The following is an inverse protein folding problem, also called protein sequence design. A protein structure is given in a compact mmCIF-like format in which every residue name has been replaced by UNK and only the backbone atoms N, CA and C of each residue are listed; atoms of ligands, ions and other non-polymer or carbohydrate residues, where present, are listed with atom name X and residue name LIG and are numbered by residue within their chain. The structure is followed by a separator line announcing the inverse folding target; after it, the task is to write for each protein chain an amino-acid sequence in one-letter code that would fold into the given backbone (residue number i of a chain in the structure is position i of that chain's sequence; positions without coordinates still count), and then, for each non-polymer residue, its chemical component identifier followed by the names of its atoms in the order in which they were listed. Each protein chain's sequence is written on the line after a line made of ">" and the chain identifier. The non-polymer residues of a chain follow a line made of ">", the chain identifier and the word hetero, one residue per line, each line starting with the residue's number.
data_IF_832605312541
#
_entry.id   IF_832605312541
#
_cell.length_a   1.000
_cell.length_b   1.000
_cell.length_c   1.000
_cell.angle_alpha   90.00
_cell.angle_beta   90.00
_cell.angle_gamma   90.00
#
_symmetry.space_group_name_H-M   'P 1'
#
loop_
_entity.id
_entity.type
_entity.pdbx_description
1 polymer ?
#
# COMPACT_ATOMS: atom_id res chain seq x y z
N UNK A 1 -25.58 -0.91 -91.38
CA UNK A 1 -23.94 -0.98 -90.82
C UNK A 1 -24.44 -0.09 -89.71
N UNK A 2 -23.68 -0.88 -88.55
CA UNK A 2 -23.11 -0.15 -87.12
C UNK A 2 -22.24 0.51 -86.76
N UNK A 3 -21.87 1.73 -86.76
CA UNK A 3 -20.47 1.97 -86.15
C UNK A 3 -20.72 2.64 -84.91
N UNK A 4 -19.71 1.90 -84.23
CA UNK A 4 -19.23 2.16 -82.80
C UNK A 4 -18.91 3.54 -82.45
N UNK A 5 -19.17 4.01 -82.02
CA UNK A 5 -18.49 5.60 -81.14
C UNK A 5 -18.63 5.33 -79.63
N UNK A 6 -17.54 5.23 -79.03
CA UNK A 6 -17.40 5.24 -77.91
C UNK A 6 -17.01 6.19 -76.53
N UNK A 7 -17.14 6.59 -75.57
CA UNK A 7 -16.76 7.28 -74.63
C UNK A 7 -17.62 8.93 -74.22
N UNK A 8 -17.09 9.60 -73.05
CA UNK A 8 -16.33 9.17 -71.70
C UNK A 8 -17.38 8.79 -70.69
N UNK A 9 -16.84 8.27 -69.97
CA UNK A 9 -17.21 7.86 -68.27
C UNK A 9 -17.16 9.21 -67.78
N UNK A 10 -18.00 10.11 -66.85
CA UNK A 10 -18.15 11.21 -66.33
C UNK A 10 -17.83 10.78 -64.90
N UNK A 11 -16.34 10.70 -64.77
CA UNK A 11 -16.05 10.88 -63.31
C UNK A 11 -16.50 12.47 -62.95
N UNK A 12 -16.90 12.39 -62.20
CA UNK A 12 -17.36 13.17 -61.12
C UNK A 12 -18.33 13.32 -59.99
N UNK A 13 -18.58 12.28 -59.72
CA UNK A 13 -19.48 11.85 -58.30
C UNK A 13 -18.54 13.14 -57.41
N UNK A 14 -18.68 13.92 -57.28
CA UNK A 14 -17.85 14.36 -55.84
C UNK A 14 -17.77 13.70 -54.94
N UNK A 15 -16.53 13.50 -54.23
CA UNK A 15 -16.47 13.15 -52.70
C UNK A 15 -16.82 14.30 -52.38
N UNK A 16 -18.71 14.56 -51.44
CA UNK A 16 -18.43 15.36 -50.65
C UNK A 16 -17.99 14.99 -49.87
N UNK A 17 -16.92 16.26 -49.54
CA UNK A 17 -16.24 16.11 -48.19
C UNK A 17 -17.54 16.50 -46.96
N UNK A 18 -17.79 15.68 -46.63
CA UNK A 18 -18.52 15.25 -45.00
C UNK A 18 -17.63 15.71 -44.39
N UNK A 19 -16.44 17.11 -44.30
CA UNK A 19 -15.61 17.63 -43.21
C UNK A 19 -16.93 17.66 -42.13
N UNK A 20 -16.61 16.78 -40.86
CA UNK A 20 -17.41 16.25 -40.53
C UNK A 20 -16.35 17.58 -39.03
N UNK A 21 -16.74 18.95 -39.49
CA UNK A 21 -16.22 20.52 -38.41
C UNK A 21 -17.19 20.32 -37.08
N UNK A 22 -16.18 19.24 -36.55
CA UNK A 22 -16.50 19.09 -35.35
C UNK A 22 -16.78 20.54 -34.55
N UNK A 23 -17.26 21.23 -34.35
CA UNK A 23 -17.91 22.46 -33.15
C UNK A 23 -18.71 21.83 -32.23
N UNK A 24 -17.46 21.15 -31.28
CA UNK A 24 -17.24 20.90 -29.81
C UNK A 24 -17.78 22.25 -29.13
N UNK A 25 -18.95 22.38 -28.91
CA UNK A 25 -19.65 23.19 -27.95
C UNK A 25 -18.73 23.58 -27.04
N UNK A 26 -19.07 25.22 -27.00
CA UNK A 26 -18.16 25.96 -25.62
C UNK A 26 -18.64 24.90 -24.46
N UNK A 27 -20.08 24.38 -24.64
CA UNK A 27 -20.12 23.54 -23.10
C UNK A 27 -19.83 22.17 -23.07
N UNK A 28 -19.29 21.54 -24.06
CA UNK A 28 -18.81 20.55 -24.45
C UNK A 28 -17.18 20.62 -23.63
N UNK A 29 -16.95 21.36 -24.10
CA UNK A 29 -15.48 22.02 -23.44
C UNK A 29 -15.64 21.93 -22.16
N UNK A 30 -16.55 22.96 -21.72
CA UNK A 30 -16.91 23.51 -20.03
C UNK A 30 -16.71 21.88 -19.70
N UNK A 31 -18.01 21.14 -19.63
CA UNK A 31 -17.90 19.56 -19.33
C UNK A 31 -17.06 19.03 -20.00
N UNK A 32 -16.01 18.77 -20.36
CA UNK A 32 -14.90 18.02 -20.12
C UNK A 32 -13.65 18.71 -19.46
N UNK A 33 -13.73 19.92 -19.52
CA UNK A 33 -13.20 20.48 -18.55
C UNK A 33 -13.18 19.86 -17.22
N UNK A 34 -14.77 20.36 -16.60
CA UNK A 34 -15.40 20.23 -15.35
C UNK A 34 -15.06 18.77 -14.78
N UNK A 35 -15.15 18.03 -15.74
CA UNK A 35 -14.92 16.20 -15.61
C UNK A 35 -13.77 15.88 -15.44
N UNK A 36 -12.61 16.42 -16.43
CA UNK A 36 -11.43 16.54 -15.75
C UNK A 36 -10.62 17.13 -14.45
N UNK A 37 -11.77 17.98 -14.19
CA UNK A 37 -10.92 18.43 -12.85
C UNK A 37 -11.90 17.39 -12.03
N UNK A 38 -12.80 16.95 -11.90
CA UNK A 38 -13.85 15.70 -10.87
C UNK A 38 -12.60 15.08 -10.92
N UNK A 39 -12.32 14.57 -12.03
CA UNK A 39 -11.00 12.91 -11.74
C UNK A 39 -9.64 13.39 -11.21
N UNK A 40 -9.57 14.83 -11.43
CA UNK A 40 -8.57 14.88 -10.33
C UNK A 40 -8.22 14.92 -9.08
N UNK A 41 -9.53 15.71 -8.55
CA UNK A 41 -9.94 15.85 -7.37
C UNK A 41 -9.98 14.63 -6.75
N UNK A 42 -10.71 13.50 -7.15
CA UNK A 42 -10.94 12.07 -6.84
C UNK A 42 -9.71 11.50 -6.89
N UNK A 43 -8.92 11.24 -7.75
CA UNK A 43 -7.64 11.31 -7.26
C UNK A 43 -7.19 11.29 -6.42
N UNK A 44 -6.67 12.80 -5.87
CA UNK A 44 -6.18 13.48 -4.73
C UNK A 44 -6.91 12.55 -3.75
N UNK A 45 -7.75 12.48 -4.01
CA UNK A 45 -8.52 11.97 -2.36
C UNK A 45 -8.23 10.66 -2.00
N UNK A 46 -8.30 9.77 -3.73
CA UNK A 46 -8.42 8.41 -3.48
C UNK A 46 -6.49 7.95 -3.17
N UNK A 47 -5.78 8.81 -3.62
CA UNK A 47 -4.06 8.86 -3.21
C UNK A 47 -4.22 9.01 -1.69
N UNK A 48 -4.16 10.22 -0.97
CA UNK A 48 -4.58 10.33 0.58
C UNK A 48 -5.38 9.74 1.02
N UNK A 49 -6.63 8.85 0.49
CA UNK A 49 -7.18 7.98 1.48
C UNK A 49 -6.32 6.70 1.84
N UNK A 50 -5.76 6.35 0.44
CA UNK A 50 -4.65 5.39 0.44
C UNK A 50 -3.37 5.13 1.14
N UNK A 51 -2.37 6.39 1.66
CA UNK A 51 -1.71 6.79 2.33
C UNK A 51 -2.36 6.70 3.61
N UNK A 52 -3.14 7.67 4.28
CA UNK A 52 -3.47 7.59 5.37
C UNK A 52 -4.15 6.01 6.14
N UNK A 53 -4.82 5.45 5.38
CA UNK A 53 -5.39 3.87 5.77
C UNK A 53 -4.16 3.23 6.90
N UNK A 54 -4.35 2.98 7.97
CA UNK A 54 -3.30 2.19 8.78
C UNK A 54 -4.03 0.72 8.08
N UNK A 55 -2.38 0.14 8.19
CA UNK A 55 -2.27 -1.07 8.14
C UNK A 55 -2.64 -1.96 9.47
N UNK A 56 -3.40 -3.07 9.98
CA UNK A 56 -3.69 -3.73 10.80
C UNK A 56 -2.92 -5.03 10.64
N UNK A 57 -1.89 -5.49 11.80
CA UNK A 57 -1.64 -6.48 11.65
C UNK A 57 -1.20 -7.11 12.44
N UNK A 58 -0.38 -8.60 13.27
CA UNK A 58 -1.12 -8.92 14.69
C UNK A 58 0.33 -9.89 14.52
N UNK A 59 0.75 -9.68 15.87
CA UNK A 59 1.40 -10.10 16.88
C UNK A 59 1.25 -10.89 17.89
N UNK A 60 2.28 -12.42 17.77
CA UNK A 60 2.30 -13.17 19.12
C UNK A 60 3.38 -12.48 20.11
N UNK A 61 2.93 -11.99 21.04
CA UNK A 61 3.55 -11.47 21.87
C UNK A 61 3.62 -12.27 23.09
N UNK A 62 2.88 -13.26 23.66
CA UNK A 62 2.88 -14.09 24.55
C UNK A 62 4.16 -15.44 23.92
N UNK A 63 3.97 -15.88 22.75
CA UNK A 63 4.91 -16.76 22.08
C UNK A 63 6.25 -16.05 22.61
N UNK A 64 6.29 -14.68 22.31
CA UNK A 64 7.93 -14.52 22.04
C UNK A 64 8.00 -14.33 23.44
N UNK A 65 7.24 -13.82 25.03
CA UNK A 65 7.68 -13.38 26.02
C UNK A 65 7.94 -14.84 25.89
N UNK A 66 7.06 -15.71 26.24
CA UNK A 66 7.40 -17.55 26.83
C UNK A 66 9.09 -17.78 26.11
N UNK A 67 9.00 -17.43 25.01
CA UNK A 67 10.38 -18.25 24.10
C UNK A 67 11.74 -17.46 24.86
N UNK A 68 11.76 -15.80 25.30
CA UNK A 68 12.87 -15.22 26.08
C UNK A 68 12.33 -16.16 27.41
N UNK A 69 11.51 -16.24 27.92
CA UNK A 69 11.57 -16.72 29.25
C UNK A 69 12.12 -18.35 29.32
N UNK A 70 11.80 -19.11 28.25
CA UNK A 70 12.85 -20.13 27.69
C UNK A 70 13.98 -20.26 27.83
N UNK A 71 14.35 -19.41 26.80
CA UNK A 71 16.22 -19.08 26.50
C UNK A 71 16.95 -17.94 28.00
N UNK A 72 16.06 -17.70 28.58
CA UNK A 72 16.87 -16.76 30.12
C UNK A 72 17.11 -18.11 31.12
N UNK A 73 15.96 -19.33 31.05
CA UNK A 73 15.87 -19.79 31.97
C UNK A 73 17.00 -20.90 32.17
N UNK A 74 17.67 -20.96 30.33
CA UNK A 74 19.15 -21.49 30.36
C UNK A 74 19.97 -20.89 30.51
N UNK A 75 20.17 -19.32 31.03
CA UNK A 75 21.60 -18.63 31.62
C UNK A 75 21.60 -18.72 32.99
N UNK A 76 22.29 -19.56 33.98
CA UNK A 76 22.38 -19.50 35.16
C UNK A 76 22.74 -17.48 35.37
N UNK A 77 21.49 -17.17 35.72
CA UNK A 77 22.00 -15.97 36.17
C UNK A 77 21.47 -15.78 37.54
N UNK A 78 22.69 -14.84 38.45
CA UNK A 78 22.16 -13.75 39.11
C UNK A 78 20.69 -13.10 39.34
N UNK A 79 20.16 -12.77 40.50
CA UNK A 79 18.74 -11.84 40.02
C UNK A 79 19.32 -10.55 39.32
N UNK A 80 20.35 -10.19 39.72
CA UNK A 80 20.80 -8.48 39.32
C UNK A 80 20.92 -8.69 37.50
N UNK A 81 21.35 -9.74 37.19
CA UNK A 81 21.37 -10.09 36.03
C UNK A 81 20.48 -10.13 34.89
N UNK A 82 19.46 -11.05 35.49
CA UNK A 82 17.99 -11.79 35.09
C UNK A 82 17.27 -10.23 35.16
N UNK A 83 16.91 -9.39 36.01
CA UNK A 83 16.57 -8.00 35.99
C UNK A 83 16.93 -6.90 34.71
N UNK A 84 18.26 -6.98 34.18
CA UNK A 84 18.60 -6.06 33.51
C UNK A 84 18.25 -7.04 32.13
N UNK A 85 18.42 -7.98 31.91
CA UNK A 85 18.13 -8.96 30.14
C UNK A 85 16.56 -8.64 30.38
N UNK A 86 15.79 -8.35 31.74
CA UNK A 86 14.36 -9.09 31.34
C UNK A 86 14.26 -7.17 30.71
N UNK A 87 14.64 -6.35 31.46
CA UNK A 87 14.41 -4.54 30.90
C UNK A 87 15.44 -4.55 29.56
N UNK A 88 16.14 -4.87 29.12
CA UNK A 88 16.75 -4.37 27.98
C UNK A 88 16.03 -5.24 26.62
N UNK A 89 15.32 -6.60 27.31
CA UNK A 89 14.24 -7.22 26.53
C UNK A 89 13.03 -6.16 26.03
N UNK A 90 12.56 -5.96 27.24
CA UNK A 90 11.25 -4.69 27.34
C UNK A 90 11.23 -4.10 26.59
N UNK A 91 12.97 -2.99 26.73
CA UNK A 91 13.07 -1.65 25.95
C UNK A 91 13.42 -2.28 24.44
N UNK A 92 13.80 -3.41 24.19
CA UNK A 92 13.94 -3.70 22.52
C UNK A 92 12.57 -4.07 21.94
N UNK A 93 11.93 -4.55 22.77
CA UNK A 93 10.45 -5.39 22.14
C UNK A 93 9.65 -4.14 21.90
N UNK A 94 9.09 -2.97 22.71
CA UNK A 94 8.96 -2.05 22.85
C UNK A 94 9.17 -0.83 21.53
N UNK A 95 10.83 -0.59 21.54
CA UNK A 95 11.32 0.08 20.67
C UNK A 95 10.84 -0.37 19.42
N UNK A 96 11.26 -1.71 19.02
CA UNK A 96 11.03 -2.76 17.80
C UNK A 96 9.16 -2.54 17.23
N UNK A 97 8.51 -2.62 18.20
CA UNK A 97 7.04 -1.85 17.87
C UNK A 97 7.01 -1.06 17.68
N UNK A 98 7.25 0.01 18.29
CA UNK A 98 7.40 1.53 17.93
C UNK A 98 7.73 2.02 16.44
N UNK A 99 9.17 1.59 16.23
CA UNK A 99 9.54 1.39 14.70
C UNK A 99 8.35 1.01 13.75
N UNK A 100 8.14 -0.17 13.98
CA UNK A 100 7.42 -0.58 13.31
C UNK A 100 5.86 0.18 12.95
N UNK A 101 5.59 -0.03 13.79
CA UNK A 101 4.27 1.26 14.00
C UNK A 101 4.30 2.48 12.84
N UNK A 102 5.51 3.24 13.32
CA UNK A 102 5.72 4.50 12.69
C UNK A 102 5.88 4.52 11.22
N UNK A 103 7.13 3.44 10.82
CA UNK A 103 7.94 3.17 9.69
C UNK A 103 6.23 2.33 8.58
N UNK A 104 5.31 1.86 8.90
CA UNK A 104 4.06 1.31 8.33
C UNK A 104 3.15 1.73 8.52
N UNK A 105 2.89 3.21 9.41
CA UNK A 105 0.90 3.31 9.93
C UNK A 105 0.45 2.36 10.56
N UNK A 106 0.93 1.49 11.38
CA UNK A 106 0.33 0.17 11.28
C UNK A 106 -0.24 0.09 12.88
N UNK A 107 -1.24 -0.78 13.16
CA UNK A 107 -2.23 -0.95 13.98
C UNK A 107 -1.80 -2.17 14.38
N UNK A 108 -1.12 -2.60 15.41
CA UNK A 108 -0.43 -3.62 16.12
C UNK A 108 -1.77 -4.34 16.89
N UNK A 109 -2.15 -5.58 16.52
CA UNK A 109 -2.73 -6.28 17.71
C UNK A 109 -2.34 -7.59 18.37
N UNK A 110 -2.70 -8.09 19.19
CA UNK A 110 -2.55 -9.16 19.69
C UNK A 110 -2.57 -10.45 19.54
N UNK A 111 -2.56 -11.43 19.00
CA UNK A 111 -3.03 -12.44 18.04
C UNK A 111 -4.44 -13.21 18.81
N UNK A 112 -4.09 -13.45 20.58
CA UNK A 112 -5.38 -13.80 20.99
C UNK A 112 -6.90 -13.15 21.21
N UNK A 113 -6.26 -12.03 20.78
CA UNK A 113 -7.52 -10.79 20.85
C UNK A 113 -8.31 -10.54 19.62
N UNK A 114 -7.92 -11.16 18.19
CA UNK A 114 -8.16 -11.00 16.89
C UNK A 114 -9.33 -12.47 17.16
N UNK A 115 -10.34 -11.79 15.85
CA UNK A 115 -10.96 -12.82 15.66
C UNK A 115 -10.99 -13.17 13.99
N UNK A 116 -10.15 -12.31 13.34
CA UNK A 116 -10.29 -12.50 11.46
C UNK A 116 -8.86 -12.45 11.37
N UNK A 117 -8.58 -13.35 10.48
CA UNK A 117 -7.07 -13.88 9.80
C UNK A 117 -6.17 -12.28 9.57
N UNK A 118 -5.25 -11.80 10.25
CA UNK A 118 -4.62 -10.79 9.77
C UNK A 118 -3.02 -10.86 9.28
N UNK A 119 -2.46 -9.56 8.49
CA UNK A 119 -0.79 -10.32 8.59
C UNK A 119 -0.15 -10.29 9.76
N UNK A 120 0.72 -11.48 10.08
CA UNK A 120 1.33 -11.74 10.86
C UNK A 120 2.98 -11.39 11.07
N UNK A 121 3.50 -10.03 11.91
CA UNK A 121 4.19 -9.93 12.35
C UNK A 121 5.59 -10.41 12.82
N UNK A 122 4.94 -11.44 13.42
CA UNK A 122 5.85 -11.90 14.43
C UNK A 122 7.19 -12.05 14.11
N UNK A 123 7.83 -12.26 13.45
CA UNK A 123 8.79 -13.33 12.95
C UNK A 123 9.75 -12.09 12.60
N UNK A 124 9.26 -10.90 11.96
CA UNK A 124 9.79 -9.65 11.70
C UNK A 124 10.17 -8.91 12.78
N UNK A 125 9.32 -8.63 13.86
CA UNK A 125 9.48 -8.22 15.63
C UNK A 125 10.41 -8.71 16.25
N UNK A 126 10.58 -10.48 16.06
CA UNK A 126 11.55 -10.92 16.84
C UNK A 126 13.18 -11.21 16.42
N UNK A 127 13.11 -10.66 14.76
CA UNK A 127 14.28 -10.48 14.38
C UNK A 127 15.18 -9.28 14.55
N UNK A 128 13.95 -8.21 14.82
CA UNK A 128 14.30 -6.40 15.22
C UNK A 128 14.97 -7.12 16.28
N UNK A 129 14.21 -7.21 17.49
CA UNK A 129 14.38 -7.44 19.14
C UNK A 129 15.40 -8.22 18.96
N UNK A 130 16.33 -9.03 18.40
CA UNK A 130 17.09 -9.87 18.77
C UNK A 130 18.77 -9.06 17.58
N UNK A 131 18.54 -8.00 17.00
CA UNK A 131 19.48 -6.70 16.39
C UNK A 131 19.55 -6.14 17.37
N UNK A 132 18.51 -5.38 18.21
CA UNK A 132 18.65 -4.12 19.10
C UNK A 132 19.59 -5.16 20.42
N UNK A 133 19.16 -6.12 20.96
CA UNK A 133 20.37 -6.44 22.06
C UNK A 133 21.31 -6.77 21.57
N UNK A 134 21.78 -7.30 20.56
CA UNK A 134 23.08 -7.59 20.07
C UNK A 134 24.05 -6.37 19.57
N UNK A 135 22.81 -5.24 18.85
CA UNK A 135 23.21 -4.31 19.13
C UNK A 135 23.55 -2.79 19.98
N UNK A 136 23.21 -3.17 20.79
CA UNK A 136 23.31 -2.52 22.07
C UNK A 136 24.24 -2.47 23.48
N UNK A 137 25.54 -3.15 22.88
CA UNK A 137 26.88 -3.20 23.28
C UNK A 137 27.81 -2.31 23.05
#
# INVERSE_FOLDING_TARGET
>A
MSEQQSKPYNGDTVRDGVTIASKTSRWVKASMLGLAGLMVMTGVAYVTAKAVTPEVVVFDMKGTVDLFMQQSAQLQLDENRAKAMTQQFNAALTGSLDTWQSSHNAIVLVKPAVMSPQRDITNEIRTDIARRIQGGQ
#
